data_IF_594751663339
#
_entry.id   IF_594751663339
#
_cell.length_a   1.000
_cell.length_b   1.000
_cell.length_c   1.000
_cell.angle_alpha   90.00
_cell.angle_beta   90.00
_cell.angle_gamma   90.00
#
_symmetry.space_group_name_H-M   'P 1'
#
loop_
_entity.id
_entity.type
_entity.pdbx_description
1 polymer ?
#
# COMPACT_ATOMS: atom_id res chain seq x y z
N UNK A 1 41.12 68.52 30.81
CA UNK A 1 39.82 67.63 30.13
C UNK A 1 40.20 67.25 29.71
N UNK A 2 39.95 65.47 29.55
CA UNK A 2 40.46 64.33 28.65
C UNK A 2 38.82 63.48 28.39
N UNK A 3 38.62 63.82 27.33
CA UNK A 3 37.46 63.06 26.94
C UNK A 3 37.18 61.31 26.89
N UNK A 4 36.91 61.25 27.79
CA UNK A 4 36.73 59.18 28.05
C UNK A 4 36.13 59.02 26.41
N UNK A 5 37.05 58.13 25.87
CA UNK A 5 36.66 57.07 24.36
C UNK A 5 35.83 55.89 25.04
N UNK A 6 34.27 55.50 25.10
CA UNK A 6 33.88 54.61 25.29
C UNK A 6 34.04 54.09 23.93
N UNK A 7 34.52 52.66 23.66
CA UNK A 7 34.47 52.04 23.58
C UNK A 7 33.46 50.87 22.76
N UNK A 8 32.65 50.97 22.43
CA UNK A 8 30.87 50.09 22.23
C UNK A 8 31.75 48.46 21.18
N UNK A 9 31.50 47.56 22.09
CA UNK A 9 32.04 46.61 21.70
C UNK A 9 30.68 45.93 20.97
N UNK A 10 30.37 45.91 19.82
CA UNK A 10 28.94 45.35 19.27
C UNK A 10 29.59 43.67 19.38
N UNK A 11 28.91 43.09 20.49
CA UNK A 11 29.04 41.53 20.13
C UNK A 11 28.20 41.19 19.25
N UNK A 12 28.41 40.18 17.76
CA UNK A 12 27.80 39.86 17.21
C UNK A 12 27.21 38.29 17.48
N UNK A 13 26.13 38.19 18.31
CA UNK A 13 25.51 37.14 18.52
C UNK A 13 25.26 36.05 17.14
N UNK A 14 25.94 35.61 16.52
CA UNK A 14 25.66 34.60 15.48
C UNK A 14 24.98 33.37 15.96
N UNK A 15 23.35 33.37 15.99
CA UNK A 15 22.64 32.12 15.66
C UNK A 15 22.96 31.05 14.84
N UNK A 16 23.48 30.18 15.50
CA UNK A 16 23.68 28.89 14.17
C UNK A 16 22.45 28.03 14.57
N UNK A 17 21.55 28.28 13.87
CA UNK A 17 20.28 27.72 13.28
C UNK A 17 20.52 26.42 13.55
N UNK A 18 20.64 25.47 14.04
CA UNK A 18 20.79 24.08 13.84
C UNK A 18 19.55 23.17 13.68
N UNK A 19 19.71 23.08 12.06
CA UNK A 19 18.13 22.52 11.42
C UNK A 19 18.39 21.11 11.77
N UNK A 20 17.04 20.99 12.70
CA UNK A 20 16.65 19.72 13.63
C UNK A 20 15.99 19.05 12.38
N UNK A 21 17.00 17.76 11.78
CA UNK A 21 16.47 16.37 11.21
C UNK A 21 15.38 15.74 11.77
N UNK A 22 14.25 15.97 11.63
CA UNK A 22 13.27 15.21 12.00
C UNK A 22 14.04 13.57 11.88
N UNK A 23 13.43 12.62 12.88
CA UNK A 23 13.97 11.43 12.29
C UNK A 23 12.87 10.61 11.58
N UNK A 24 13.49 9.94 10.75
CA UNK A 24 11.99 9.11 9.51
C UNK A 24 11.15 8.65 10.27
N UNK A 25 9.89 9.17 9.86
CA UNK A 25 8.74 8.39 10.71
C UNK A 25 8.55 7.26 10.63
N UNK A 26 8.80 5.77 11.33
CA UNK A 26 8.94 4.57 11.25
C UNK A 26 7.10 4.13 11.18
N UNK A 27 6.70 4.26 10.47
CA UNK A 27 4.92 3.47 10.18
C UNK A 27 4.95 1.89 10.71
N UNK A 28 4.03 1.83 11.40
CA UNK A 28 3.94 0.63 12.37
C UNK A 28 2.93 0.18 11.19
N UNK A 29 3.18 -1.70 11.69
CA UNK A 29 2.67 -2.36 10.83
C UNK A 29 1.01 -2.17 10.39
N UNK A 30 0.25 -2.35 9.26
CA UNK A 30 -1.32 -2.00 9.84
C UNK A 30 -2.22 -3.34 9.11
N UNK A 31 -3.30 -2.98 9.91
CA UNK A 31 -4.10 -4.22 9.22
C UNK A 31 -5.58 -3.73 8.82
N UNK A 32 -6.16 -3.78 7.51
CA UNK A 32 -6.99 -3.32 6.87
C UNK A 32 -7.98 -4.30 6.62
N UNK A 33 -9.58 -4.32 6.45
CA UNK A 33 -10.24 -5.32 5.98
C UNK A 33 -11.26 -4.13 5.19
N UNK A 34 -11.17 -4.75 3.92
CA UNK A 34 -12.16 -4.26 2.73
C UNK A 34 -13.03 -5.23 2.24
N UNK A 35 -14.28 -4.58 2.39
CA UNK A 35 -15.80 -5.11 1.58
C UNK A 35 -15.44 -5.46 0.05
N UNK A 36 -15.25 -6.20 -0.76
CA UNK A 36 -14.89 -6.60 -1.94
C UNK A 36 -15.94 -6.87 -2.60
N UNK A 37 -16.69 -6.38 -3.89
CA UNK A 37 -18.27 -6.95 -4.26
C UNK A 37 -18.30 -7.33 -5.34
N UNK A 38 -18.72 -7.93 -6.17
CA UNK A 38 -18.84 -8.50 -7.39
C UNK A 38 -19.42 -7.72 -8.67
N UNK A 39 -20.06 -6.70 -7.95
CA UNK A 39 -20.65 -5.57 -8.94
C UNK A 39 -19.61 -4.90 -9.05
N UNK A 40 -18.56 -4.72 -8.75
CA UNK A 40 -17.20 -3.74 -9.45
C UNK A 40 -15.98 -4.94 -9.78
N UNK A 41 -15.60 -4.19 -10.75
CA UNK A 41 -14.29 -5.36 -11.54
C UNK A 41 -13.39 -5.02 -10.48
N UNK A 42 -12.83 -3.89 -10.01
CA UNK A 42 -12.05 -3.55 -8.96
C UNK A 42 -12.43 -2.54 -7.70
N UNK A 43 -12.14 -2.64 -6.68
CA UNK A 43 -12.18 -1.76 -5.66
C UNK A 43 -10.90 -1.23 -5.31
N UNK A 44 -10.54 0.37 -5.59
CA UNK A 44 -9.33 0.85 -5.17
C UNK A 44 -9.43 0.98 -3.61
N UNK A 45 -8.57 0.34 -2.95
CA UNK A 45 -8.06 0.59 -1.76
C UNK A 45 -7.44 1.88 -1.13
N UNK A 46 -7.30 2.64 -2.20
CA UNK A 46 -6.84 4.31 -1.45
C UNK A 46 -4.99 3.93 -0.83
N UNK A 47 -4.61 2.27 -0.88
CA UNK A 47 -3.50 2.25 -0.44
C UNK A 47 -2.05 2.43 -1.25
N UNK A 48 -1.06 3.14 -0.98
CA UNK A 48 -0.10 4.01 -1.86
C UNK A 48 0.80 3.16 -0.79
N UNK A 49 1.74 2.35 -1.92
CA UNK A 49 2.91 0.99 -1.83
C UNK A 49 4.25 1.91 -1.83
N UNK A 50 5.21 1.37 -1.40
CA UNK A 50 6.52 2.25 -1.43
C UNK A 50 7.81 0.73 -1.68
N UNK A 51 8.55 0.95 -2.52
CA UNK A 51 9.59 -0.07 -2.46
C UNK A 51 10.44 -0.36 -1.18
N UNK A 52 10.12 -1.71 -1.11
CA UNK A 52 10.60 -2.51 0.27
C UNK A 52 9.23 -2.68 1.13
N UNK A 53 8.20 -1.97 0.90
CA UNK A 53 6.83 -2.02 1.49
C UNK A 53 6.75 -4.13 1.53
N UNK A 54 5.84 -4.77 2.30
CA UNK A 54 4.99 -5.94 2.14
C UNK A 54 3.62 -5.71 2.36
N UNK A 55 2.90 -6.55 1.60
CA UNK A 55 1.50 -6.44 1.62
C UNK A 55 0.93 -7.71 1.75
N UNK A 56 0.08 -8.28 2.94
CA UNK A 56 -0.45 -9.93 3.00
C UNK A 56 -1.96 -9.89 3.13
N UNK A 57 -2.23 -10.61 2.10
CA UNK A 57 -3.62 -10.48 1.96
C UNK A 57 -4.19 -12.04 2.01
N UNK A 58 -5.41 -11.75 3.14
CA UNK A 58 -5.95 -12.77 3.28
C UNK A 58 -7.44 -12.94 2.55
N UNK A 59 -8.23 -13.86 1.99
CA UNK A 59 -9.72 -13.96 1.26
C UNK A 59 -9.68 -15.29 1.03
N UNK A 60 -11.28 -15.68 1.44
CA UNK A 60 -12.17 -16.67 0.99
C UNK A 60 -12.09 -16.38 -0.38
N UNK A 61 -12.24 -17.94 -0.83
CA UNK A 61 -12.58 -17.91 -2.47
C UNK A 61 -14.60 -18.15 -2.07
N UNK A 62 -15.35 -17.26 -3.13
CA UNK A 62 -16.69 -17.36 -3.31
C UNK A 62 -17.43 -18.28 -4.33
N UNK A 63 -18.54 -18.47 -3.43
CA UNK A 63 -18.86 -19.26 -4.84
C UNK A 63 -19.72 -19.24 -5.79
N UNK A 64 -19.46 -19.37 -7.14
CA UNK A 64 -19.58 -18.79 -8.13
C UNK A 64 -20.78 -19.66 -8.80
N UNK A 65 -22.07 -19.94 -8.96
CA UNK A 65 -22.36 -20.91 -10.15
C UNK A 65 -22.41 -20.50 -11.05
N UNK A 66 -22.61 -21.26 -12.02
CA UNK A 66 -23.68 -21.90 -13.15
C UNK A 66 -21.77 -21.14 -14.69
N UNK A 67 -20.92 -21.13 -14.77
CA UNK A 67 -19.75 -20.63 -15.06
C UNK A 67 -19.70 -21.92 -16.04
N UNK A 68 -19.91 -21.07 -17.87
CA UNK A 68 -19.77 -22.04 -18.75
C UNK A 68 -17.99 -22.02 -18.97
N UNK A 69 -17.41 -23.06 -19.89
CA UNK A 69 -16.41 -22.65 -20.16
C UNK A 69 -16.24 -21.33 -21.09
N UNK A 70 -16.73 -21.08 -22.04
CA UNK A 70 -16.29 -19.74 -22.56
C UNK A 70 -16.42 -18.71 -21.37
N UNK A 71 -17.23 -18.52 -20.40
CA UNK A 71 -17.13 -17.22 -19.26
C UNK A 71 -15.53 -17.69 -18.38
N UNK A 72 -15.74 -18.82 -18.25
CA UNK A 72 -14.03 -19.21 -17.86
C UNK A 72 -12.76 -19.07 -18.49
N UNK A 73 -12.79 -18.81 -19.80
CA UNK A 73 -11.91 -18.78 -21.12
C UNK A 73 -11.70 -16.88 -20.78
N UNK A 74 -12.71 -16.14 -20.18
CA UNK A 74 -12.73 -14.72 -20.22
C UNK A 74 -12.66 -14.08 -18.41
N UNK A 75 -12.56 -14.93 -17.56
CA UNK A 75 -12.48 -14.44 -16.05
C UNK A 75 -11.19 -13.61 -16.39
N UNK A 76 -11.24 -12.39 -14.94
CA UNK A 76 -9.68 -11.77 -15.21
C UNK A 76 -8.38 -12.44 -14.89
N UNK A 77 -8.70 -13.83 -14.41
CA UNK A 77 -7.49 -14.59 -14.01
C UNK A 77 -8.22 -15.97 -15.03
N UNK A 78 -7.93 -16.29 -15.83
CA UNK A 78 -8.38 -17.41 -16.35
C UNK A 78 -7.61 -18.97 -15.51
N UNK A 79 -6.75 -18.84 -15.09
CA UNK A 79 -6.20 -19.89 -14.33
C UNK A 79 -6.36 -20.35 -12.68
N UNK A 80 -7.50 -19.30 -12.35
CA UNK A 80 -7.46 -19.30 -11.04
C UNK A 80 -9.22 -19.75 -10.93
N UNK A 81 -9.69 -20.58 -9.57
CA UNK A 81 -11.08 -20.38 -9.47
C UNK A 81 -11.93 -19.45 -9.55
N UNK A 82 -13.61 -19.16 -10.03
CA UNK A 82 -14.20 -18.60 -10.37
C UNK A 82 -14.36 -18.07 -8.77
N UNK A 83 -14.57 -16.74 -8.51
CA UNK A 83 -14.98 -16.47 -7.09
C UNK A 83 -13.57 -16.31 -6.30
N UNK A 84 -12.16 -15.96 -6.61
CA UNK A 84 -11.45 -15.98 -6.14
C UNK A 84 -11.35 -14.45 -5.94
N UNK A 85 -10.52 -14.29 -4.61
CA UNK A 85 -10.15 -12.52 -4.45
C UNK A 85 -8.50 -12.42 -4.94
N UNK A 86 -8.86 -11.67 -6.11
CA UNK A 86 -7.83 -10.89 -6.86
C UNK A 86 -7.31 -9.34 -6.42
N UNK A 87 -5.82 -9.75 -7.21
CA UNK A 87 -4.96 -8.10 -6.37
C UNK A 87 -4.63 -7.68 -7.29
N UNK A 88 -3.86 -6.26 -7.45
CA UNK A 88 -3.29 -5.62 -9.02
C UNK A 88 -2.48 -4.92 -7.86
N UNK A 89 -1.56 -4.38 -8.53
CA UNK A 89 -0.66 -3.06 -8.37
C UNK A 89 -0.42 -1.64 -8.93
N UNK A 90 -1.52 -1.70 -9.79
CA UNK A 90 -1.97 -0.56 -10.66
C UNK A 90 -3.00 -0.63 -11.50
N UNK A 91 -3.36 0.32 -11.96
CA UNK A 91 -4.46 0.70 -12.97
C UNK A 91 -4.79 -0.94 -14.24
N UNK A 92 -3.07 -0.68 -15.05
CA UNK A 92 -3.01 -1.61 -16.11
C UNK A 92 -2.15 -2.54 -15.76
N UNK A 93 -1.95 -2.69 -14.08
CA UNK A 93 -1.41 -4.51 -14.16
C UNK A 93 -1.91 -5.19 -14.35
N UNK A 94 -1.70 -6.92 -14.65
CA UNK A 94 -2.23 -7.82 -14.47
C UNK A 94 -2.76 -8.26 -13.61
N UNK A 95 -3.86 -9.30 -12.91
CA UNK A 95 -4.47 -9.39 -11.81
C UNK A 95 -3.61 -10.93 -11.24
N UNK A 96 -3.43 -10.89 -9.94
CA UNK A 96 -2.56 -12.15 -9.09
C UNK A 96 -3.53 -12.26 -8.07
N UNK A 97 -3.45 -13.85 -7.62
CA UNK A 97 -4.34 -14.38 -7.53
C UNK A 97 -4.35 -14.35 -5.20
N UNK A 98 -5.06 -13.54 -5.11
CA UNK A 98 -5.04 -13.47 -3.72
C UNK A 98 -5.38 -14.18 -2.39
N UNK A 99 -6.58 -15.22 -2.98
CA UNK A 99 -7.35 -16.04 -2.09
C UNK A 99 -6.42 -17.72 -1.96
N UNK A 100 -6.18 -18.32 -0.65
CA UNK A 100 -6.81 -17.87 0.12
C UNK A 100 -5.99 -16.55 1.09
N UNK A 101 -4.35 -17.02 0.66
CA UNK A 101 -3.83 -15.91 0.75
C UNK A 101 -2.83 -15.53 -0.51
N UNK A 102 -2.45 -14.57 -0.04
CA UNK A 102 -0.96 -13.98 -0.90
C UNK A 102 0.37 -13.00 -0.06
N UNK A 103 1.41 -13.42 -0.18
CA UNK A 103 2.84 -12.29 0.14
C UNK A 103 3.07 -11.54 -0.91
N UNK A 104 2.91 -10.11 -0.97
CA UNK A 104 2.87 -9.90 -1.92
C UNK A 104 4.62 -8.59 -1.28
N UNK A 105 5.91 -8.87 -2.06
CA UNK A 105 7.18 -7.72 -1.41
C UNK A 105 6.66 -6.46 -2.89
N UNK A 106 7.20 -5.53 -1.85
CA UNK A 106 6.56 -4.30 -3.36
C UNK A 106 8.07 -3.92 -4.07
N UNK A 107 8.05 -3.68 -5.34
CA UNK A 107 9.55 -2.90 -5.72
C UNK A 107 9.72 -2.28 -6.43
N UNK A 108 8.17 -1.73 -6.45
CA UNK A 108 8.26 -0.03 -7.06
C UNK A 108 6.73 0.32 -6.57
N UNK A 109 6.64 1.82 -6.57
CA UNK A 109 5.51 2.52 -6.28
C UNK A 109 4.38 2.01 -6.36
N UNK A 110 3.25 1.89 -5.99
CA UNK A 110 2.24 0.85 -6.11
C UNK A 110 0.96 1.21 -5.45
N UNK A 111 -0.21 1.23 -5.87
CA UNK A 111 -1.50 1.59 -5.51
C UNK A 111 -2.39 0.21 -5.71
N UNK A 112 -2.61 -0.67 -4.45
CA UNK A 112 -3.56 -1.88 -3.72
C UNK A 112 -4.97 -1.64 -4.20
N UNK A 113 -5.25 -2.45 -5.54
CA UNK A 113 -6.49 -2.89 -6.18
C UNK A 113 -6.61 -4.46 -5.69
N UNK A 114 -8.31 -4.69 -5.46
CA UNK A 114 -8.61 -5.73 -5.02
C UNK A 114 -10.34 -6.01 -6.08
N UNK A 115 -10.36 -7.30 -6.56
CA UNK A 115 -11.38 -7.63 -7.08
C UNK A 115 -11.68 -9.41 -7.01
N UNK A 116 -12.86 -9.61 -7.55
CA UNK A 116 -13.23 -10.77 -7.69
C UNK A 116 -13.08 -11.69 -8.79
N UNK A 117 -12.63 -13.11 -9.35
CA UNK A 117 -12.41 -13.56 -10.26
C UNK A 117 -13.52 -14.38 -10.27
N UNK A 118 -14.73 -13.46 -11.06
CA UNK A 118 -15.77 -13.57 -11.73
C UNK A 118 -16.65 -12.77 -12.22
N UNK A 119 -17.62 -13.85 -12.81
CA UNK A 119 -19.16 -13.27 -13.56
C UNK A 119 -20.23 -14.01 -13.17
N UNK A 120 -21.34 -13.28 -12.81
CA UNK A 120 -22.54 -13.51 -12.09
C UNK A 120 -22.26 -14.52 -10.59
N UNK A 121 -21.36 -14.35 -9.93
CA UNK A 121 -20.87 -14.39 -8.60
C UNK A 121 -21.74 -13.50 -7.91
N UNK A 122 -22.38 -13.87 -6.82
CA UNK A 122 -22.84 -12.65 -5.78
C UNK A 122 -22.47 -12.89 -4.13
N UNK A 123 -22.28 -11.50 -3.43
CA UNK A 123 -22.40 -11.10 -2.52
C UNK A 123 -21.17 -10.84 -2.47
N UNK A 124 -20.33 -10.96 -1.26
CA UNK A 124 -19.14 -10.01 -1.10
C UNK A 124 -17.90 -10.71 -0.51
N UNK A 125 -16.94 -10.21 -0.70
CA UNK A 125 -15.24 -11.14 0.02
C UNK A 125 -14.91 -9.94 1.23
N UNK A 126 -14.56 -10.53 2.35
CA UNK A 126 -14.09 -9.59 3.07
C UNK A 126 -12.71 -9.52 3.30
N UNK A 127 -11.96 -9.26 2.80
CA UNK A 127 -10.37 -8.94 2.48
C UNK A 127 -9.61 -8.74 3.51
N UNK A 128 -8.41 -9.11 4.15
CA UNK A 128 -8.05 -8.80 5.30
C UNK A 128 -6.24 -8.61 4.70
N UNK A 129 -5.85 -7.25 4.83
CA UNK A 129 -4.73 -6.56 4.46
C UNK A 129 -4.02 -6.37 5.50
N UNK A 130 -2.72 -6.94 5.36
CA UNK A 130 -1.83 -6.78 6.44
C UNK A 130 -0.22 -5.97 5.57
N UNK A 131 -0.15 -4.34 5.91
CA UNK A 131 0.96 -4.10 5.22
C UNK A 131 1.94 -3.74 6.79
N UNK A 132 3.12 -4.71 6.13
CA UNK A 132 4.26 -3.85 7.11
C UNK A 132 5.35 -3.25 6.20
N UNK A 133 5.40 -1.62 6.27
CA UNK A 133 5.49 -0.59 5.59
C UNK A 133 7.47 -0.38 5.68
N UNK A 134 8.14 -0.49 4.78
CA UNK A 134 9.51 -0.07 4.89
C UNK A 134 9.69 0.87 5.69
N UNK A 135 11.18 0.08 6.32
CA UNK A 135 11.88 1.35 7.36
C UNK A 135 12.61 1.42 6.70
N UNK A 136 13.30 2.91 6.58
CA UNK A 136 14.44 3.88 5.60
C UNK A 136 15.40 3.19 6.91
N UNK A 137 16.53 2.59 6.78
CA UNK A 137 17.36 2.35 7.66
C UNK A 137 17.85 3.43 7.99
N UNK A 138 18.12 3.52 8.87
CA UNK A 138 19.23 4.96 10.06
C UNK A 138 20.44 4.97 8.94
N UNK A 139 20.47 6.34 8.53
CA UNK A 139 21.74 6.37 8.12
C UNK A 139 23.13 6.32 9.10
N UNK A 140 24.02 5.23 8.86
CA UNK A 140 25.50 4.93 10.12
C UNK A 140 25.55 5.66 9.23
N UNK A 141 26.43 6.89 10.04
CA UNK A 141 27.33 8.04 10.09
C UNK A 141 29.00 6.81 9.69
#
# INVERSE_FOLDING_TARGET
>A
MSPLRILLVSALLTSTAVAQVSPPSSKKPKDYTFTVATERVWTDTALDLEPGDRVHIYGAVMACEGQTPSEKAHLPLPSAPAGSLLTKLHGEAGPILASPDADLPIIQNSRLYLGINGWHCHGTIAAKVHVEWHQPKAATK
#
